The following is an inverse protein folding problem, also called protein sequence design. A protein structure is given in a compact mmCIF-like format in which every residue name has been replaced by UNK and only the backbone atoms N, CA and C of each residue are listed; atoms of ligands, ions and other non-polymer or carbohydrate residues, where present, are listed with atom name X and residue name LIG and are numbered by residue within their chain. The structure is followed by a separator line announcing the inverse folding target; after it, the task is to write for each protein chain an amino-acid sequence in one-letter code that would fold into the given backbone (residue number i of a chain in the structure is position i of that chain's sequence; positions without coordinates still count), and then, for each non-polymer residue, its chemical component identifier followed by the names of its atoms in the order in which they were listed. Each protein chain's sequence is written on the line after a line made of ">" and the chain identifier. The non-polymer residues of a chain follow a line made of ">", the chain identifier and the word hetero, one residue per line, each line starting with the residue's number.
data_IF_657356835546
#
_entry.id   IF_657356835546
#
_cell.length_a   1.000
_cell.length_b   1.000
_cell.length_c   1.000
_cell.angle_alpha   90.00
_cell.angle_beta   90.00
_cell.angle_gamma   90.00
#
_symmetry.space_group_name_H-M   'P 1'
#
loop_
_entity.id
_entity.type
_entity.pdbx_description
1 polymer ?
#
# COMPACT_ATOMS: atom_id res chain seq x y z
N UNK A 1 5.57 16.75 27.46
CA UNK A 1 4.50 15.79 26.37
C UNK A 1 4.90 15.54 25.52
N UNK A 2 4.48 13.99 24.84
CA UNK A 2 4.70 13.58 24.05
C UNK A 2 3.63 13.94 23.01
N UNK A 3 3.63 14.38 21.98
CA UNK A 3 2.73 14.86 20.93
C UNK A 3 1.56 13.74 21.06
N UNK A 4 0.48 13.79 21.25
CA UNK A 4 -1.16 12.56 20.67
C UNK A 4 -0.52 12.16 19.91
N UNK A 5 -0.21 12.56 18.45
CA UNK A 5 -0.12 12.13 17.22
C UNK A 5 0.64 11.22 17.17
N UNK A 6 2.28 11.55 17.53
CA UNK A 6 3.30 10.48 17.67
C UNK A 6 3.33 9.42 18.17
N UNK A 7 2.30 9.52 19.75
CA UNK A 7 2.28 8.77 20.29
C UNK A 7 0.85 7.87 20.14
N UNK A 8 -0.46 8.05 19.13
CA UNK A 8 -1.09 7.33 18.31
C UNK A 8 -0.39 6.27 17.15
N UNK A 9 0.29 7.38 16.77
CA UNK A 9 1.26 6.74 15.16
C UNK A 9 2.11 5.47 15.89
N UNK A 10 2.70 5.95 17.06
CA UNK A 10 3.52 4.49 17.54
C UNK A 10 2.64 3.45 18.33
N UNK A 11 1.28 3.80 18.57
CA UNK A 11 0.59 2.48 19.09
C UNK A 11 0.34 1.81 18.13
N UNK A 12 -0.27 2.70 17.08
CA UNK A 12 -0.43 1.95 15.67
C UNK A 12 0.22 1.05 14.71
N UNK A 13 1.48 1.09 15.09
CA UNK A 13 2.76 0.44 14.66
C UNK A 13 2.88 -0.88 15.55
N UNK A 14 2.71 -1.15 16.40
CA UNK A 14 2.51 -1.96 17.68
C UNK A 14 1.52 -3.05 17.72
N UNK A 15 0.07 -2.20 17.10
CA UNK A 15 -0.98 -3.12 17.12
C UNK A 15 -0.95 -4.06 16.18
N UNK A 16 -1.76 -5.30 16.16
CA UNK A 16 -2.24 -5.82 15.12
C UNK A 16 -2.70 -5.26 13.79
N UNK A 17 -1.72 -5.46 12.52
CA UNK A 17 -2.27 -4.54 11.69
C UNK A 17 -3.49 -5.04 10.68
N UNK A 18 -3.67 -6.31 10.95
CA UNK A 18 -5.18 -6.99 10.14
C UNK A 18 -6.28 -5.70 11.01
N UNK A 19 -6.27 -5.23 12.01
CA UNK A 19 -7.24 -4.59 12.69
C UNK A 19 -7.27 -2.96 12.52
N UNK A 20 -6.34 -2.50 11.95
CA UNK A 20 -5.35 -1.63 11.86
C UNK A 20 -7.06 -0.15 11.60
N UNK A 21 -7.76 -0.48 10.64
CA UNK A 21 -9.25 0.10 10.68
C UNK A 21 -9.46 0.42 12.36
N UNK A 22 -9.86 -0.54 12.83
CA UNK A 22 -10.76 -0.78 14.06
C UNK A 22 -9.69 -0.13 14.75
N UNK A 23 -8.64 -0.20 14.87
CA UNK A 23 -7.86 0.58 15.66
C UNK A 23 -7.98 2.70 15.56
N UNK A 24 -7.78 2.64 14.52
CA UNK A 24 -8.38 4.06 14.06
C UNK A 24 -9.30 4.21 14.36
N UNK A 25 -10.31 3.88 14.38
CA UNK A 25 -11.47 3.85 14.28
C UNK A 25 -11.77 4.40 16.32
N UNK A 26 -11.07 3.22 16.87
CA UNK A 26 -10.93 3.49 18.71
C UNK A 26 -10.60 4.49 18.92
N UNK A 27 -9.14 5.23 18.49
CA UNK A 27 -8.11 6.25 18.73
C UNK A 27 -9.07 7.58 18.18
N UNK A 28 -9.24 7.84 16.91
CA UNK A 28 -10.71 8.54 17.34
C UNK A 28 -11.87 8.93 17.96
N UNK A 29 -11.82 7.77 17.97
CA UNK A 29 -13.09 8.07 19.45
C UNK A 29 -12.85 8.17 20.61
N UNK A 30 -11.50 7.78 21.36
CA UNK A 30 -10.97 8.67 22.09
C UNK A 30 -10.10 10.15 22.27
N UNK A 31 -9.76 10.44 20.79
CA UNK A 31 -9.49 12.00 21.11
C UNK A 31 -9.72 12.41 19.01
N UNK A 32 -11.23 12.78 18.87
CA UNK A 32 -11.62 13.46 17.81
C UNK A 32 -11.23 14.71 17.22
N UNK A 33 -9.83 15.56 18.20
CA UNK A 33 -9.29 16.02 17.29
C UNK A 33 -8.21 15.52 16.79
N UNK A 34 -7.38 14.36 16.63
CA UNK A 34 -6.54 13.75 15.40
C UNK A 34 -7.54 12.58 14.31
N UNK A 35 -8.86 13.58 14.10
CA UNK A 35 -9.41 12.66 12.79
C UNK A 35 -8.56 12.99 11.34
N UNK A 36 -8.52 14.01 11.47
CA UNK A 36 -8.05 14.51 10.26
C UNK A 36 -6.11 14.10 10.00
N UNK A 37 -5.69 14.23 11.17
CA UNK A 37 -3.95 13.55 10.94
C UNK A 37 -4.02 12.29 10.86
N UNK A 38 -5.49 11.71 11.59
CA UNK A 38 -4.82 10.15 11.44
C UNK A 38 -5.44 9.84 10.66
N UNK A 39 -6.10 10.14 9.25
CA UNK A 39 -7.06 9.68 8.28
C UNK A 39 -5.91 10.50 7.17
N UNK A 40 -4.90 11.28 6.95
CA UNK A 40 -4.09 11.72 6.13
C UNK A 40 -2.92 10.79 7.06
N UNK A 41 -2.15 10.41 7.75
CA UNK A 41 -0.80 9.68 8.27
C UNK A 41 -1.02 8.16 8.28
N UNK A 42 -2.49 7.39 8.28
CA UNK A 42 -2.49 6.09 8.34
C UNK A 42 -3.52 5.28 6.90
N UNK A 43 -2.72 4.39 6.39
CA UNK A 43 -3.02 4.20 5.45
C UNK A 43 -4.05 2.71 6.00
N UNK A 44 -5.28 2.57 5.21
CA UNK A 44 -5.95 1.68 6.12
C UNK A 44 -6.22 0.53 4.49
N UNK A 45 -6.86 -0.40 4.65
CA UNK A 45 -6.74 -1.34 4.03
C UNK A 45 -7.79 -1.02 3.01
N UNK A 46 -7.66 -1.16 1.49
CA UNK A 46 -8.63 -0.40 0.59
C UNK A 46 -10.23 -1.44 0.87
N UNK A 47 -11.09 -0.07 0.68
CA UNK A 47 -12.53 -0.81 0.45
C UNK A 47 -13.35 -0.94 -1.12
N UNK A 48 -13.60 -1.59 -1.53
CA UNK A 48 -14.27 -1.39 -2.70
C UNK A 48 -16.36 -0.92 -2.94
N UNK A 49 -16.15 -0.45 -3.66
CA UNK A 49 -17.44 0.04 -4.01
C UNK A 49 -17.59 0.08 -5.85
N UNK A 50 -19.12 -0.67 -5.90
CA UNK A 50 -19.19 -0.22 -7.69
C UNK A 50 -19.99 1.31 -7.99
N UNK A 51 -19.51 1.49 -9.29
CA UNK A 51 -19.68 2.88 -9.72
C UNK A 51 -21.50 2.68 -10.49
N UNK A 52 -22.47 3.02 -10.26
CA UNK A 52 -23.85 2.41 -10.14
C UNK A 52 -24.11 3.21 -11.71
N UNK A 53 -23.49 3.57 -12.76
CA UNK A 53 -23.25 4.20 -14.18
C UNK A 53 -22.96 3.30 -14.74
N UNK A 54 -21.66 2.83 -14.58
CA UNK A 54 -20.10 2.23 -15.43
C UNK A 54 -20.96 0.70 -14.60
N UNK A 55 -21.48 0.51 -13.87
CA UNK A 55 -21.33 -0.83 -13.15
C UNK A 55 -19.77 -1.64 -12.80
N UNK A 56 -18.73 -0.92 -12.90
CA UNK A 56 -17.55 -1.30 -12.52
C UNK A 56 -17.13 -0.83 -11.09
N UNK A 57 -16.51 -1.59 -10.76
CA UNK A 57 -15.68 -1.54 -9.05
C UNK A 57 -14.73 -0.70 -9.51
N UNK A 58 -14.34 0.06 -8.36
CA UNK A 58 -13.21 1.33 -8.17
C UNK A 58 -12.99 1.02 -6.06
N UNK A 59 -11.72 1.61 -5.90
CA UNK A 59 -11.12 0.97 -4.69
C UNK A 59 -10.93 2.60 -4.02
N UNK A 60 -11.74 2.57 -2.54
CA UNK A 60 -12.11 3.68 -1.57
C UNK A 60 -10.63 3.76 -0.69
N UNK A 61 -10.57 5.45 -0.55
CA UNK A 61 -9.65 5.47 0.30
C UNK A 61 -9.82 6.96 0.47
N UNK A 62 -8.87 7.93 1.73
CA UNK A 62 -9.77 8.97 1.93
C UNK A 62 -9.47 10.39 0.72
N UNK A 63 -8.27 10.04 -0.04
CA UNK A 63 -8.21 10.74 -1.40
C UNK A 63 -9.29 11.11 -2.44
N UNK A 64 -10.31 10.35 -2.13
CA UNK A 64 -11.58 9.90 -3.66
C UNK A 64 -12.80 10.60 -2.68
N UNK A 65 -12.50 10.69 -1.03
CA UNK A 65 -13.68 10.82 -0.42
C UNK A 65 -14.31 12.34 -0.21
N UNK A 66 -15.47 12.15 0.17
CA UNK A 66 -15.67 13.58 0.55
C UNK A 66 -17.06 13.52 1.41
N UNK A 67 -16.99 13.82 2.45
CA UNK A 67 -18.04 13.43 3.56
C UNK A 67 -18.17 11.57 3.55
N UNK A 68 -19.41 11.37 3.64
CA UNK A 68 -19.45 9.64 3.39
C UNK A 68 -19.70 9.45 2.10
N UNK A 69 -18.85 9.76 0.98
CA UNK A 69 -19.14 10.11 -0.02
C UNK A 69 -18.27 9.72 -0.88
N UNK A 70 -18.15 8.69 -2.27
CA UNK A 70 -16.39 8.65 -2.63
C UNK A 70 -16.81 8.73 -4.17
N UNK A 71 -15.38 9.54 -4.65
CA UNK A 71 -15.89 9.42 -6.28
C UNK A 71 -15.08 8.85 -7.08
N UNK A 72 -16.06 8.33 -7.92
CA UNK A 72 -15.83 6.89 -8.69
C UNK A 72 -14.98 7.47 -9.97
N UNK A 73 -13.89 6.57 -10.63
CA UNK A 73 -12.62 7.71 -11.68
C UNK A 73 -13.40 7.03 -12.69
N UNK A 74 -14.41 6.22 -12.96
CA UNK A 74 -15.29 5.90 -14.06
C UNK A 74 -16.13 7.27 -14.80
N UNK A 75 -17.32 7.28 -13.58
CA UNK A 75 -18.37 8.18 -14.05
C UNK A 75 -18.17 9.73 -13.39
N UNK A 76 -17.07 9.83 -12.46
CA UNK A 76 -16.55 10.99 -12.25
C UNK A 76 -17.57 11.23 -11.15
N UNK A 77 -18.84 10.52 -10.62
CA UNK A 77 -19.61 11.24 -9.75
C UNK A 77 -19.32 9.62 -8.23
N UNK A 78 -19.67 10.88 -7.29
CA UNK A 78 -19.64 9.99 -6.27
C UNK A 78 -20.76 9.27 -5.60
N UNK A 79 -20.33 8.23 -4.55
CA UNK A 79 -20.99 7.15 -4.44
C UNK A 79 -21.24 7.12 -2.74
N UNK A 80 -22.48 7.61 -1.82
CA UNK A 80 -23.65 8.02 -2.92
C UNK A 80 -23.96 9.77 -3.38
N UNK A 81 -24.54 9.80 -3.94
CA UNK A 81 -24.70 11.20 -4.94
C UNK A 81 -24.55 12.36 -3.81
N UNK A 82 -24.18 13.38 -4.28
CA UNK A 82 -23.76 14.75 -3.27
C UNK A 82 -24.11 15.35 -4.27
N UNK A 83 -24.71 16.73 -3.86
CA UNK A 83 -24.79 18.07 -4.55
C UNK A 83 -23.68 18.59 -4.95
N UNK A 84 -22.54 18.78 -3.93
CA UNK A 84 -21.52 19.32 -4.32
C UNK A 84 -20.18 18.89 -3.67
N UNK A 85 -19.47 18.20 -4.86
CA UNK A 85 -17.98 17.74 -4.53
C UNK A 85 -17.54 17.88 -4.69
N UNK A 86 -15.73 17.45 -4.25
CA UNK A 86 -14.80 18.21 -5.30
C UNK A 86 -14.36 17.13 -6.41
N UNK A 87 -14.03 17.74 -7.43
CA UNK A 87 -13.76 17.15 -8.46
C UNK A 87 -12.66 17.66 -9.25
N UNK A 88 -11.32 16.87 -9.75
CA UNK A 88 -10.23 17.60 -10.73
C UNK A 88 -10.43 18.39 -11.91
N UNK A 89 -10.03 19.93 -12.43
CA UNK A 89 -10.12 20.12 -13.53
C UNK A 89 -10.00 19.11 -14.68
N UNK A 90 -10.34 19.50 -15.60
CA UNK A 90 -10.58 19.28 -16.84
C UNK A 90 -9.75 18.61 -17.47
N UNK A 91 -8.29 19.51 -17.58
CA UNK A 91 -6.97 18.53 -18.11
C UNK A 91 -6.23 17.84 -17.01
N UNK A 92 -7.06 17.82 -15.87
CA UNK A 92 -6.49 16.44 -14.32
C UNK A 92 -7.38 15.58 -14.94
N UNK A 93 -8.77 15.73 -14.56
CA UNK A 93 -9.35 14.42 -15.14
C UNK A 93 -9.05 13.63 -16.84
N UNK A 94 -8.65 14.59 -17.73
CA UNK A 94 -8.05 13.79 -19.04
C UNK A 94 -7.43 13.16 -18.53
N UNK A 95 -6.13 13.52 -17.89
CA UNK A 95 -4.75 12.56 -17.63
C UNK A 95 -5.05 11.36 -16.62
N UNK A 96 -6.49 12.14 -16.17
CA UNK A 96 -6.86 10.33 -14.51
C UNK A 96 -7.59 9.38 -15.36
N UNK A 97 -8.21 10.01 -16.46
CA UNK A 97 -8.96 8.83 -17.21
C UNK A 97 -7.53 8.16 -18.15
N UNK A 98 -6.56 8.91 -18.51
CA UNK A 98 -5.53 7.86 -19.24
C UNK A 98 -4.92 7.29 -18.82
N UNK A 99 -4.92 7.64 -16.52
CA UNK A 99 -3.79 6.93 -15.65
C UNK A 99 -4.66 5.75 -15.35
N UNK A 100 -6.06 5.51 -15.16
CA UNK A 100 -7.02 4.58 -15.04
C UNK A 100 -6.42 4.03 -15.77
N UNK A 101 -6.64 3.68 -17.60
CA UNK A 101 -6.37 2.64 -18.29
C UNK A 101 -5.26 2.28 -18.50
N UNK A 102 -4.06 3.09 -18.14
CA UNK A 102 -2.69 2.59 -18.09
C UNK A 102 -2.45 1.42 -16.99
N UNK A 103 -2.59 1.95 -15.49
CA UNK A 103 -3.12 0.87 -14.67
C UNK A 103 -3.78 0.02 -14.35
N UNK A 104 -4.79 -0.21 -15.03
CA UNK A 104 -5.70 -1.56 -15.53
C UNK A 104 -4.79 -2.37 -16.32
N UNK A 105 -3.94 -1.92 -17.49
CA UNK A 105 -3.29 -2.78 -17.87
C UNK A 105 -1.67 -3.40 -17.10
N UNK A 106 -1.26 -2.20 -16.29
CA UNK A 106 -0.73 -2.49 -14.98
C UNK A 106 -1.02 -3.90 -14.38
N UNK A 107 -2.23 -3.25 -13.38
CA UNK A 107 -2.71 -4.36 -13.01
C UNK A 107 -2.64 -5.83 -13.39
N UNK A 108 -3.32 -5.86 -15.11
CA UNK A 108 -4.02 -7.22 -15.16
C UNK A 108 -2.10 -7.93 -15.65
N UNK A 109 -1.05 -7.15 -16.03
CA UNK A 109 0.30 -8.20 -16.33
C UNK A 109 1.00 -8.54 -15.10
N UNK A 110 0.65 -7.53 -13.65
CA UNK A 110 1.63 -8.20 -12.77
C UNK A 110 0.31 -8.85 -11.91
N UNK A 111 -0.98 -8.87 -11.58
CA UNK A 111 -1.53 -9.01 -10.47
C UNK A 111 -3.03 -10.48 -11.33
N UNK A 112 -2.76 -10.22 -12.26
CA UNK A 112 -3.84 -11.32 -12.96
C UNK A 112 -5.17 -11.33 -12.84
N UNK A 113 -5.80 -10.09 -12.45
CA UNK A 113 -6.59 -9.76 -12.07
C UNK A 113 -7.08 -8.65 -10.81
N UNK A 114 -7.75 -8.30 -9.44
CA UNK A 114 -8.45 -7.32 -8.55
C UNK A 114 -8.87 -6.26 -9.32
N UNK A 115 -8.72 -5.11 -8.50
CA UNK A 115 -8.87 -3.75 -8.77
C UNK A 115 -8.14 -3.27 -8.89
N UNK A 116 -8.19 -2.16 -9.91
CA UNK A 116 -7.21 -0.75 -9.63
C UNK A 116 -8.13 0.56 -9.63
N UNK A 117 -7.03 1.67 -9.37
CA UNK A 117 -8.05 2.90 -9.34
C UNK A 117 -7.13 4.20 -9.45
N UNK A 118 -7.06 5.10 -9.93
CA UNK A 118 -6.10 5.98 -9.89
C UNK A 118 -7.31 7.30 -9.56
N UNK A 119 -7.01 8.14 -8.60
CA UNK A 119 -7.25 9.69 -8.51
C UNK A 119 -5.87 10.44 -8.60
N UNK A 120 -6.81 11.46 -9.35
CA UNK A 120 -5.66 12.85 -9.33
C UNK A 120 -6.17 14.28 -8.99
N UNK A 121 -5.51 14.87 -8.43
CA UNK A 121 -6.37 16.18 -7.91
C UNK A 121 -5.63 17.60 -8.43
N UNK A 122 -5.80 18.81 -8.38
CA UNK A 122 -5.33 20.09 -8.56
C UNK A 122 -4.27 20.66 -7.65
N UNK A 123 -3.35 20.71 -8.02
CA UNK A 123 -2.41 21.87 -6.64
C UNK A 123 -1.78 23.04 -7.11
N UNK A 124 -1.43 24.15 -6.93
CA UNK A 124 -1.10 25.44 -7.11
C UNK A 124 0.18 25.56 -8.16
N UNK A 125 1.04 24.42 -7.91
CA UNK A 125 2.41 24.38 -8.34
C UNK A 125 2.49 23.05 -9.26
N UNK A 126 1.52 22.03 -9.83
CA UNK A 126 1.53 20.98 -10.26
C UNK A 126 0.14 20.38 -10.14
N UNK A 127 0.10 19.20 -10.02
CA UNK A 127 -0.73 17.86 -9.25
C UNK A 127 -0.49 16.88 -8.49
N UNK A 128 -1.00 16.40 -7.99
CA UNK A 128 -1.19 15.21 -7.04
C UNK A 128 -1.85 14.21 -7.18
N UNK A 129 -1.49 12.53 -6.91
CA UNK A 129 -2.90 11.59 -6.94
C UNK A 129 -2.39 10.75 -6.46
N UNK A 130 -3.12 9.50 -6.23
CA UNK A 130 -3.26 8.38 -5.55
C UNK A 130 -3.57 7.39 -6.75
N UNK A 131 -2.18 6.30 -6.40
CA UNK A 131 -2.63 5.04 -7.34
C UNK A 131 -2.58 3.69 -6.55
N UNK A 132 -4.03 3.09 -6.49
CA UNK A 132 -4.42 1.87 -5.78
C UNK A 132 -4.75 0.62 -6.59
N UNK A 133 -3.92 -0.33 -5.74
CA UNK A 133 -4.51 -1.65 -6.33
C UNK A 133 -4.68 -2.66 -5.21
N UNK A 134 -5.88 -3.19 -5.62
CA UNK A 134 -5.96 -4.48 -4.56
C UNK A 134 -6.38 -5.72 -5.04
N UNK A 135 -5.40 -6.74 -4.80
CA UNK A 135 -5.76 -8.06 -5.15
C UNK A 135 -6.21 -9.19 -3.89
N UNK A 136 -7.85 -9.38 -3.66
CA UNK A 136 -7.30 -10.32 -2.61
C UNK A 136 -7.71 -11.46 -3.76
N UNK A 137 -7.50 -12.56 -2.67
CA UNK A 137 -7.13 -14.69 -3.36
C UNK A 137 -8.48 -14.86 -2.84
N UNK A 138 -9.15 -15.22 -3.83
CA UNK A 138 -10.70 -16.05 -2.97
C UNK A 138 -10.02 -16.89 -2.42
N UNK A 139 -10.80 -16.43 -0.86
CA UNK A 139 -10.42 -17.42 0.51
C UNK A 139 -11.13 -19.15 0.16
N UNK A 140 -10.22 -19.81 0.30
CA UNK A 140 -10.72 -20.97 0.23
C UNK A 140 -11.31 -21.50 1.92
N UNK A 141 -11.44 -22.55 2.35
CA UNK A 141 -11.43 -22.59 3.36
C UNK A 141 -10.35 -22.76 4.50
N UNK A 142 -8.95 -22.88 3.69
CA UNK A 142 -8.07 -23.08 4.23
C UNK A 142 -7.18 -22.14 4.04
N UNK A 143 -7.47 -21.36 3.61
CA UNK A 143 -6.54 -20.07 3.00
C UNK A 143 -7.18 -18.81 2.96
N UNK A 144 -6.29 -17.56 2.92
CA UNK A 144 -6.95 -16.16 3.07
C UNK A 144 -5.87 -15.22 2.61
N UNK A 145 -5.75 -14.68 1.65
CA UNK A 145 -4.74 -13.55 1.10
C UNK A 145 -5.23 -12.30 0.34
N UNK A 146 -4.66 -10.91 1.10
CA UNK A 146 -5.04 -9.63 0.59
C UNK A 146 -3.89 -8.96 -0.19
N UNK A 147 -3.79 -8.50 -0.90
CA UNK A 147 -2.22 -7.63 -1.24
C UNK A 147 -3.36 -6.05 -1.35
N UNK A 148 -2.80 -4.80 -0.85
CA UNK A 148 -3.54 -3.82 -0.90
C UNK A 148 -2.17 -2.93 -1.29
N UNK A 149 -1.87 -2.06 -2.59
CA UNK A 149 -1.30 -1.26 -2.62
C UNK A 149 -1.57 0.12 -2.58
N UNK A 150 -1.04 1.14 -2.01
CA UNK A 150 -1.37 2.66 -1.89
C UNK A 150 0.02 3.51 -2.31
N UNK A 151 -0.47 4.29 -3.47
CA UNK A 151 1.00 4.95 -4.11
C UNK A 151 0.86 6.02 -4.20
N UNK A 152 0.73 6.89 -3.23
CA UNK A 152 0.12 8.67 -3.08
C UNK A 152 1.55 9.42 -3.92
N UNK A 153 1.37 10.44 -4.81
CA UNK A 153 2.33 11.22 -4.75
C UNK A 153 1.95 12.80 -5.32
N UNK A 154 3.42 13.52 -4.85
CA UNK A 154 2.75 14.88 -5.77
C UNK A 154 4.02 15.41 -7.34
N UNK A 155 3.36 15.95 -8.00
CA UNK A 155 4.19 16.12 -9.09
C UNK A 155 4.11 17.95 -9.05
N UNK A 156 5.80 18.50 -9.06
CA UNK A 156 5.46 19.79 -8.88
C UNK A 156 6.23 19.71 -10.38
N UNK A 157 5.56 20.46 -11.29
CA UNK A 157 5.64 20.94 -12.51
C UNK A 157 7.33 22.31 -12.52
N UNK A 158 8.08 22.50 -13.47
CA UNK A 158 8.98 22.85 -14.03
C UNK A 158 9.06 22.79 -15.75
N UNK A 159 9.76 24.00 -15.59
CA UNK A 159 9.78 24.61 -17.52
C UNK A 159 9.75 23.18 -18.44
N UNK A 160 10.47 22.10 -18.45
CA UNK A 160 10.80 21.00 -19.26
C UNK A 160 11.03 19.67 -18.56
N UNK A 161 10.64 19.55 -16.55
CA UNK A 161 11.08 18.48 -16.04
C UNK A 161 9.80 18.62 -15.06
N UNK A 162 9.63 17.36 -14.35
CA UNK A 162 8.85 17.67 -13.37
C UNK A 162 9.39 16.83 -11.63
N UNK A 163 9.35 17.24 -10.63
CA UNK A 163 10.02 17.12 -9.59
C UNK A 163 8.52 15.81 -8.76
N UNK A 164 8.51 14.91 -8.83
CA UNK A 164 7.97 13.50 -8.54
C UNK A 164 8.67 13.34 -6.66
N UNK A 165 7.70 13.21 -5.77
CA UNK A 165 7.69 12.68 -4.56
C UNK A 165 6.54 11.65 -4.66
N UNK A 166 7.07 10.32 -4.44
CA UNK A 166 5.93 9.02 -4.19
C UNK A 166 6.12 8.52 -3.10
N UNK A 167 5.26 8.38 -1.93
CA UNK A 167 5.14 7.56 -1.20
C UNK A 167 4.44 6.41 -1.01
N UNK A 168 4.70 5.45 -1.01
CA UNK A 168 4.64 3.99 -1.33
C UNK A 168 3.91 3.08 -0.05
N UNK A 169 2.57 2.80 0.07
CA UNK A 169 2.59 1.47 1.27
C UNK A 169 1.51 0.55 0.61
N UNK A 170 2.56 -0.58 1.31
CA UNK A 170 1.76 -2.00 0.91
C UNK A 170 1.57 -2.43 2.51
N UNK A 171 -0.04 -3.08 2.30
CA UNK A 171 -0.68 -4.40 2.99
C UNK A 171 -0.76 -5.14 2.81
N UNK A 172 -0.25 -6.14 3.51
CA UNK A 172 -0.22 -7.69 3.35
C UNK A 172 -0.89 -8.25 4.22
N UNK A 173 -1.77 -9.23 3.86
CA UNK A 173 -2.41 -10.19 4.93
C UNK A 173 -2.09 -11.16 4.49
N UNK A 174 -1.87 -12.36 5.21
CA UNK A 174 -1.84 -14.02 4.87
C UNK A 174 -2.15 -14.64 5.80
N UNK A 175 -3.36 -15.54 5.73
CA UNK A 175 -4.37 -16.42 6.50
C UNK A 175 -4.02 -17.59 6.02
N UNK A 176 -3.37 -18.74 7.17
CA UNK A 176 -3.68 -20.36 6.66
C UNK A 176 -4.00 -21.28 7.53
N UNK A 177 -4.53 -21.52 7.66
CA UNK A 177 -5.68 -22.61 8.65
C UNK A 177 -5.29 -23.99 8.02
N UNK A 178 -4.69 -25.11 8.54
CA UNK A 178 -4.27 -26.41 8.43
C UNK A 178 -4.76 -27.33 9.88
N UNK A 179 -4.88 -28.45 9.74
CA UNK A 179 -4.81 -29.40 10.68
C UNK A 179 -3.57 -29.87 11.31
N UNK A 180 -2.31 -30.05 10.36
CA UNK A 180 -0.96 -30.01 10.62
C UNK A 180 -0.30 -28.54 11.21
N UNK A 181 -0.74 -27.44 10.72
CA UNK A 181 -0.17 -26.08 11.41
C UNK A 181 -0.82 -25.39 12.35
N UNK A 182 -2.24 -25.55 12.59
CA UNK A 182 -3.19 -24.50 13.35
C UNK A 182 -3.56 -23.45 12.55
N UNK A 183 -3.80 -22.50 13.13
CA UNK A 183 -4.37 -21.52 12.34
C UNK A 183 -2.94 -20.25 12.51
N UNK A 184 -2.45 -19.89 11.11
CA UNK A 184 -1.18 -19.28 10.72
C UNK A 184 -1.42 -17.96 10.62
N UNK A 185 -1.36 -16.77 10.72
CA UNK A 185 -1.79 -15.12 10.25
C UNK A 185 -0.50 -14.35 9.99
N UNK A 186 -0.28 -13.93 9.04
CA UNK A 186 0.90 -13.09 8.93
C UNK A 186 0.55 -11.34 8.10
N UNK A 187 0.39 -10.82 8.75
CA UNK A 187 0.29 -9.37 8.42
C UNK A 187 0.59 -8.92 8.73
N UNK A 188 1.03 -7.33 7.56
CA UNK A 188 1.50 -6.09 8.46
C UNK A 188 1.52 -5.15 6.78
N UNK A 189 2.51 -4.04 6.99
CA UNK A 189 2.55 -3.05 6.20
C UNK A 189 4.26 -2.70 6.03
N UNK A 190 4.21 -2.24 5.02
CA UNK A 190 5.47 -1.43 4.65
C UNK A 190 5.12 0.05 3.89
N UNK A 191 5.93 0.75 4.47
CA UNK A 191 5.94 2.24 3.98
C UNK A 191 7.30 2.61 3.35
N UNK A 192 7.11 3.61 2.10
CA UNK A 192 8.68 3.40 1.52
C UNK A 192 8.55 5.02 0.66
N UNK A 193 9.54 5.70 0.63
CA UNK A 193 9.47 7.55 -0.48
C UNK A 193 10.91 7.26 -1.41
N UNK A 194 10.30 7.73 -2.42
CA UNK A 194 11.79 8.14 -3.30
C UNK A 194 11.16 9.55 -3.82
N UNK A 195 11.70 10.15 -4.34
CA UNK A 195 11.90 11.28 -5.24
C UNK A 195 12.77 11.18 -6.52
N UNK A 196 12.39 12.18 -7.75
CA UNK A 196 12.73 11.84 -8.91
C UNK A 196 12.59 13.25 -9.33
N UNK A 197 13.33 13.69 -10.44
CA UNK A 197 13.39 14.77 -11.61
C UNK A 197 13.27 13.95 -12.72
N UNK A 198 12.27 14.08 -13.15
CA UNK A 198 11.91 13.18 -14.68
C UNK A 198 11.63 14.41 -16.17
N UNK A 199 12.05 14.17 -17.26
CA UNK A 199 12.13 15.18 -18.18
C UNK A 199 10.28 15.12 -18.71
N UNK A 200 9.68 16.23 -19.25
CA UNK A 200 8.05 16.20 -19.51
C UNK A 200 8.24 16.94 -20.16
N UNK A 201 7.02 16.11 -21.50
CA UNK A 201 7.00 16.59 -22.42
C UNK A 201 5.78 17.54 -22.87
N UNK A 202 4.53 16.46 -22.29
CA UNK A 202 3.13 16.34 -22.19
C UNK A 202 2.56 15.70 -21.28
N UNK A 203 1.22 15.79 -21.27
CA UNK A 203 0.46 14.74 -19.74
C UNK A 203 0.65 13.26 -20.07
N UNK A 204 0.65 12.99 -20.90
CA UNK A 204 1.03 11.68 -21.70
C UNK A 204 2.49 11.30 -20.61
N UNK A 205 3.25 12.24 -20.94
CA UNK A 205 5.03 11.69 -20.48
C UNK A 205 4.58 11.48 -18.51
N UNK A 206 4.23 12.57 -17.98
CA UNK A 206 3.48 12.53 -16.59
C UNK A 206 3.25 11.17 -16.31
N UNK A 207 1.82 10.32 -16.93
CA UNK A 207 1.31 9.22 -16.49
C UNK A 207 2.81 8.03 -16.66
N UNK A 208 3.64 8.37 -17.55
CA UNK A 208 4.43 7.30 -18.03
C UNK A 208 5.63 7.38 -16.71
N UNK A 209 5.72 8.63 -16.42
CA UNK A 209 6.45 8.66 -15.22
C UNK A 209 6.21 7.90 -13.80
N UNK A 210 5.44 8.51 -13.54
CA UNK A 210 4.60 8.03 -12.22
C UNK A 210 4.33 6.40 -12.67
N UNK A 211 3.83 6.00 -13.87
CA UNK A 211 3.83 4.48 -13.86
C UNK A 211 5.57 3.52 -13.63
N UNK A 212 6.58 4.21 -14.43
CA UNK A 212 7.76 3.42 -13.91
C UNK A 212 8.22 4.00 -12.23
N UNK A 213 7.58 4.86 -11.43
CA UNK A 213 8.27 5.02 -10.20
C UNK A 213 7.45 3.92 -9.73
N UNK A 214 5.50 3.94 -10.01
CA UNK A 214 5.21 2.73 -9.32
C UNK A 214 5.87 1.59 -9.49
N UNK A 215 6.54 1.10 -10.86
CA UNK A 215 6.77 -0.38 -11.09
C UNK A 215 8.07 -0.61 -10.23
N UNK A 216 8.85 0.53 -10.36
CA UNK A 216 10.21 0.06 -9.77
C UNK A 216 9.57 -0.14 -7.93
N UNK A 217 9.07 0.83 -7.60
CA UNK A 217 8.97 0.66 -5.97
C UNK A 217 7.94 -0.76 -5.70
N UNK A 218 7.04 -1.01 -6.23
CA UNK A 218 6.28 -2.34 -6.18
C UNK A 218 7.35 -3.72 -5.89
N UNK A 219 8.04 -3.39 -7.46
CA UNK A 219 8.75 -4.24 -7.72
C UNK A 219 9.97 -4.52 -5.85
N UNK A 220 10.56 -3.27 -5.46
CA UNK A 220 11.86 -3.67 -4.51
C UNK A 220 10.36 -3.92 -3.04
N UNK A 221 9.65 -3.13 -2.70
CA UNK A 221 8.92 -3.79 -1.60
C UNK A 221 8.36 -4.96 -1.91
N UNK A 222 8.09 -5.75 -2.81
CA UNK A 222 7.85 -6.85 -3.04
C UNK A 222 9.14 -7.89 -2.63
N UNK A 223 10.09 -7.79 -3.10
CA UNK A 223 11.37 -8.42 -2.54
C UNK A 223 11.35 -8.05 -1.19
N UNK A 224 11.35 -6.82 -0.32
CA UNK A 224 11.69 -6.73 0.66
C UNK A 224 10.30 -6.92 1.34
N UNK A 225 9.17 -7.35 1.35
CA UNK A 225 8.25 -7.82 2.12
C UNK A 225 8.57 -9.85 2.33
N UNK A 226 8.91 -10.60 0.86
CA UNK A 226 9.55 -11.66 0.68
C UNK A 226 10.75 -11.93 1.85
N UNK A 227 11.91 -11.03 1.99
CA UNK A 227 12.46 -11.33 2.69
C UNK A 227 12.76 -11.00 4.22
N UNK A 228 11.89 -10.23 4.62
CA UNK A 228 11.38 -9.63 5.93
C UNK A 228 10.08 -10.98 6.73
N UNK A 229 9.10 -10.82 5.64
CA UNK A 229 7.93 -11.71 6.08
C UNK A 229 8.22 -13.23 6.38
N UNK A 230 8.71 -13.31 5.60
CA UNK A 230 8.95 -15.47 5.18
C UNK A 230 10.43 -15.59 6.21
N UNK A 231 11.03 -14.89 6.09
CA UNK A 231 12.36 -15.33 6.08
C UNK A 231 12.53 -14.68 7.87
N UNK A 232 12.25 -13.63 8.30
CA UNK A 232 12.86 -13.39 9.68
C UNK A 232 11.25 -13.93 10.96
N UNK A 233 10.35 -14.26 10.47
CA UNK A 233 8.89 -14.55 10.63
C UNK A 233 9.48 -16.00 11.28
N UNK A 234 10.51 -16.73 9.75
CA UNK A 234 10.40 -18.13 10.45
C UNK A 234 12.00 -18.55 11.67
N UNK A 235 13.07 -17.27 11.00
CA UNK A 235 14.38 -17.31 11.87
C UNK A 235 13.61 -17.55 13.24
N UNK A 236 13.07 -16.46 13.59
CA UNK A 236 12.31 -16.44 15.07
C UNK A 236 11.80 -17.34 15.39
N UNK A 237 10.79 -17.77 15.00
CA UNK A 237 10.29 -19.20 15.13
C UNK A 237 11.28 -20.30 15.28
N UNK A 238 12.18 -20.41 14.13
CA UNK A 238 13.16 -21.66 14.45
C UNK A 238 14.48 -21.77 15.81
N UNK A 239 14.54 -20.17 16.11
CA UNK A 239 15.33 -19.97 17.15
C UNK A 239 14.35 -20.09 18.46
N UNK A 240 13.25 -19.61 18.80
CA UNK A 240 12.84 -20.37 19.93
C UNK A 240 12.25 -21.42 20.28
N UNK A 241 12.16 -22.06 18.97
CA UNK A 241 12.10 -24.02 19.17
C UNK A 241 12.75 -24.42 17.97
N UNK A 242 13.41 -25.31 18.23
CA UNK A 242 14.49 -26.03 16.99
C UNK A 242 14.19 -27.39 17.25
N UNK A 243 14.08 -28.28 16.02
CA UNK A 243 13.96 -29.75 16.15
C UNK A 243 15.25 -30.43 16.70
N UNK A 244 16.04 -29.89 15.74
CA UNK A 244 17.47 -30.25 16.38
C UNK A 244 17.94 -29.51 18.02
N UNK A 245 18.78 -30.55 18.90
CA UNK A 245 19.36 -30.25 20.08
C UNK A 245 19.82 -28.76 20.11
N UNK A 246 19.64 -27.91 20.93
CA UNK A 246 20.58 -26.86 20.77
C UNK A 246 22.29 -27.14 20.89
N UNK A 247 22.76 -28.17 21.67
CA UNK A 247 23.41 -28.28 21.48
C UNK A 247 24.33 -28.98 20.12
N UNK A 248 23.31 -29.27 19.30
CA UNK A 248 23.67 -29.77 17.68
C UNK A 248 23.98 -28.79 17.15
N UNK A 249 23.15 -28.04 17.07
CA UNK A 249 22.97 -26.35 16.69
C UNK A 249 23.75 -25.57 17.06
N UNK A 250 24.70 -25.24 17.89
CA UNK A 250 25.29 -24.55 18.18
C UNK A 250 26.73 -25.63 17.63
N UNK A 251 26.84 -26.93 17.77
CA UNK A 251 28.12 -27.47 17.48
C UNK A 251 28.39 -27.10 15.26
N UNK A 252 27.04 -27.52 14.93
CA UNK A 252 27.01 -27.06 13.46
C UNK A 252 27.46 -25.43 13.38
N UNK A 253 26.83 -24.44 13.92
CA UNK A 253 27.16 -23.16 14.05
C UNK A 253 28.79 -22.87 14.15
N UNK A 254 29.01 -23.68 14.95
CA UNK A 254 30.99 -23.49 15.51
C UNK A 254 31.64 -23.91 14.15
N UNK A 255 30.97 -25.23 13.62
CA UNK A 255 32.10 -25.57 12.71
C UNK A 255 31.87 -24.87 10.94
N UNK A 256 30.59 -24.45 11.12
CA UNK A 256 30.47 -23.26 9.69
C UNK A 256 31.14 -22.37 9.85
N UNK A 257 31.13 -21.74 11.25
CA UNK A 257 32.26 -20.28 11.32
C UNK A 257 33.72 -20.74 11.31
N UNK A 258 34.04 -22.01 11.40
CA UNK A 258 35.63 -22.58 11.57
C UNK A 258 35.95 -22.41 9.90
N UNK A 259 35.24 -23.31 9.02
CA UNK A 259 35.10 -23.56 7.42
C UNK A 259 35.25 -21.59 6.67
N UNK A 260 34.85 -21.00 7.38
CA UNK A 260 34.17 -19.53 6.59
C UNK A 260 36.03 -18.87 7.43
N UNK A 261 36.04 -18.98 8.46
CA UNK A 261 37.49 -18.49 8.72
C UNK A 261 38.68 -18.92 7.76
N UNK A 262 38.54 -20.37 7.89
CA UNK A 262 39.62 -21.25 6.91
C UNK A 262 39.57 -20.84 5.37
N UNK A 263 38.22 -20.55 4.79
CA UNK A 263 38.10 -19.97 3.21
C UNK A 263 38.99 -18.46 3.29
N UNK A 264 39.00 -18.08 4.44
CA UNK A 264 39.50 -16.14 4.56
C UNK A 264 41.12 -15.96 4.73
N UNK A 265 41.58 -17.62 4.71
CA UNK A 265 43.34 -17.14 4.64
C UNK A 265 43.95 -17.78 2.67
#
# INVERSE_FOLDING_TARGET
>A
MADPIDSALDLLRRLNPKDVKRNVDNIISLNPALEEDLLESVDIPLTVKKCSKTKRDFLCCDYNRDGDSWRSPWSNEFEPAIEEGVTPSDRIRKMEVKANEAFDVYRELYFEGGISSVYLWDMDDGFAGCVLLKKAVSPTSSSSGSWDSIHVFDAQDRARTAHYKLTSTVILSLGTDSDALGGLDLSGNMVRQVEADMAVEDDTSHVANIGKMVEDMELKMRNLLQEVYFGKAKDVVGDLRSIPSLSQTNKDRATQREMINSMGR
#
